data_IF_158756502666
#
_entry.id   IF_158756502666
#
_cell.length_a   1.000
_cell.length_b   1.000
_cell.length_c   1.000
_cell.angle_alpha   90.00
_cell.angle_beta   90.00
_cell.angle_gamma   90.00
#
_symmetry.space_group_name_H-M   'P 1'
#
loop_
_entity.id
_entity.type
_entity.pdbx_description
1 polymer ?
#
# COMPACT_ATOMS: atom_id res chain seq x y z
N UNK A 1 3.85 20.12 27.56
CA UNK A 1 3.01 19.26 27.31
C UNK A 1 3.58 17.47 28.33
N UNK A 2 3.06 17.78 29.37
CA UNK A 2 3.21 16.66 30.09
C UNK A 2 2.01 15.22 29.70
N UNK A 3 2.38 14.37 29.68
CA UNK A 3 1.32 13.16 28.55
C UNK A 3 0.44 12.42 29.59
N UNK A 4 -0.31 13.43 29.61
CA UNK A 4 -1.90 12.49 30.47
C UNK A 4 -1.77 11.05 29.06
N UNK A 5 -1.73 9.49 29.87
CA UNK A 5 -1.77 8.46 29.39
C UNK A 5 -3.38 8.32 28.29
N UNK A 6 -4.05 9.06 28.78
CA UNK A 6 -5.51 9.20 27.60
C UNK A 6 -5.43 9.37 26.25
N UNK A 7 -4.34 9.82 25.57
CA UNK A 7 -3.85 9.49 24.07
C UNK A 7 -3.73 8.09 23.50
N UNK A 8 -1.98 7.95 24.95
CA UNK A 8 -1.64 6.56 24.60
C UNK A 8 -2.68 5.52 25.03
N UNK A 9 -3.39 5.51 25.59
CA UNK A 9 -4.72 4.20 26.07
C UNK A 9 -5.74 4.13 24.65
N UNK A 10 -6.14 5.60 24.43
CA UNK A 10 -6.77 5.20 23.01
C UNK A 10 -5.95 4.95 21.52
N UNK A 11 -4.98 5.25 21.49
CA UNK A 11 -3.99 4.59 20.52
C UNK A 11 -2.99 3.53 20.35
N UNK A 12 -3.43 2.34 21.45
CA UNK A 12 -3.17 1.32 21.93
C UNK A 12 -1.66 0.90 22.14
N UNK A 13 -1.21 2.21 22.92
CA UNK A 13 0.46 2.28 23.15
C UNK A 13 0.87 2.39 23.98
N UNK A 14 0.13 1.62 24.86
CA UNK A 14 -0.06 1.40 26.48
C UNK A 14 0.50 -0.29 26.49
N UNK A 15 1.45 -1.03 26.85
CA UNK A 15 1.74 -2.79 26.61
C UNK A 15 1.27 -2.83 28.18
N UNK A 16 0.41 -3.97 28.24
CA UNK A 16 -0.07 -4.31 29.84
C UNK A 16 0.61 -5.38 30.53
N UNK A 17 2.07 -5.08 30.43
CA UNK A 17 3.26 -5.65 30.77
C UNK A 17 4.45 -5.20 31.61
N UNK A 18 4.31 -3.75 30.57
CA UNK A 18 5.76 -2.70 30.62
C UNK A 18 5.39 -1.36 31.90
N UNK A 19 4.09 -1.33 32.40
CA UNK A 19 3.76 0.14 33.04
C UNK A 19 3.09 1.43 31.98
N UNK A 20 3.72 2.37 32.65
CA UNK A 20 3.26 3.55 32.37
C UNK A 20 4.48 3.89 31.03
N UNK A 21 5.07 3.03 30.38
CA UNK A 21 6.33 3.12 29.77
C UNK A 21 5.45 2.95 28.21
N UNK A 22 5.44 4.26 27.05
CA UNK A 22 4.83 3.66 25.83
C UNK A 22 5.97 3.07 25.02
N UNK A 23 5.12 2.05 23.78
CA UNK A 23 5.86 1.06 23.17
C UNK A 23 6.15 2.25 22.21
N UNK A 24 7.35 2.14 21.24
CA UNK A 24 7.95 3.14 20.51
C UNK A 24 6.53 2.39 19.08
N UNK A 25 5.19 3.37 19.18
CA UNK A 25 4.76 2.74 18.39
C UNK A 25 4.81 4.39 16.92
N UNK A 26 4.82 3.80 15.39
CA UNK A 26 4.55 4.89 14.76
C UNK A 26 3.28 4.50 13.79
N UNK A 27 2.71 5.87 13.75
CA UNK A 27 1.44 5.72 12.61
C UNK A 27 1.45 6.56 12.03
N UNK A 28 1.51 5.81 10.46
CA UNK A 28 1.40 6.49 9.10
C UNK A 28 -0.31 7.08 8.61
N UNK A 29 -0.69 8.84 8.59
CA UNK A 29 -2.12 8.86 8.63
C UNK A 29 -1.80 9.52 7.24
N UNK A 30 -2.93 9.33 6.51
CA UNK A 30 -2.87 9.95 5.27
C UNK A 30 -3.73 11.45 5.45
N UNK A 31 -3.91 11.80 4.47
CA UNK A 31 -4.30 13.40 4.13
C UNK A 31 -5.64 13.29 4.95
N UNK A 32 -6.77 12.40 4.22
CA UNK A 32 -7.85 12.14 4.56
C UNK A 32 -8.03 11.49 6.59
N UNK A 33 -7.49 11.67 6.90
CA UNK A 33 -7.08 11.07 8.48
C UNK A 33 -7.09 10.04 9.12
N UNK A 34 -7.06 8.77 7.81
CA UNK A 34 -6.84 7.63 8.25
C UNK A 34 -5.87 6.92 8.57
N UNK A 35 -5.80 6.18 9.14
CA UNK A 35 -4.68 5.38 10.18
C UNK A 35 -4.07 4.65 8.82
N UNK A 36 -3.00 4.58 8.20
CA UNK A 36 -3.12 3.70 6.91
C UNK A 36 -2.12 2.43 7.50
N UNK A 37 -1.02 2.34 8.53
CA UNK A 37 0.25 1.47 8.74
C UNK A 37 0.65 2.04 9.99
N UNK A 38 0.43 0.88 11.22
CA UNK A 38 1.03 1.13 12.53
C UNK A 38 2.09 0.49 12.72
N UNK A 39 2.99 0.90 13.07
CA UNK A 39 4.71 -0.05 13.97
C UNK A 39 4.68 -0.32 15.08
N UNK A 40 4.68 -1.46 15.62
CA UNK A 40 5.16 -1.34 17.21
C UNK A 40 6.49 -1.57 17.59
N UNK A 41 7.28 -1.20 18.22
CA UNK A 41 8.68 -1.34 18.64
C UNK A 41 8.32 -1.76 20.22
N UNK A 42 9.28 -2.73 20.81
CA UNK A 42 9.64 -3.10 22.07
C UNK A 42 11.11 -1.40 22.11
N UNK A 43 11.14 -1.24 23.49
CA UNK A 43 11.31 -0.09 23.84
C UNK A 43 13.63 -0.20 23.51
N UNK A 44 13.40 -1.32 23.54
CA UNK A 44 14.65 -2.20 23.44
C UNK A 44 15.47 -1.90 22.28
N UNK A 45 14.84 -1.63 21.20
CA UNK A 45 14.89 -2.00 19.67
C UNK A 45 14.70 -0.29 18.97
N UNK A 46 15.60 0.16 18.30
CA UNK A 46 15.54 1.50 17.64
C UNK A 46 14.66 1.31 16.47
N UNK A 47 14.18 2.08 15.88
CA UNK A 47 12.84 2.27 14.53
C UNK A 47 14.10 2.06 13.67
N UNK A 48 13.69 1.33 12.46
CA UNK A 48 14.33 1.42 11.00
C UNK A 48 13.42 2.65 10.39
N UNK A 49 14.31 3.58 10.57
CA UNK A 49 13.64 4.54 9.86
C UNK A 49 13.50 4.64 8.15
N UNK A 50 14.01 3.70 7.58
CA UNK A 50 14.47 3.63 5.97
C UNK A 50 13.22 3.03 5.69
N UNK A 51 12.21 2.00 6.65
CA UNK A 51 11.35 1.06 6.39
C UNK A 51 10.29 1.76 6.26
N UNK A 52 10.04 3.11 7.41
CA UNK A 52 9.11 4.24 7.69
C UNK A 52 8.98 5.06 5.95
N UNK A 53 10.06 5.31 5.95
CA UNK A 53 10.25 6.25 4.71
C UNK A 53 9.78 5.26 2.88
N UNK A 54 10.06 3.97 3.10
CA UNK A 54 9.67 3.21 2.13
C UNK A 54 8.25 2.83 2.21
N UNK A 55 7.97 2.78 3.53
CA UNK A 55 6.17 2.80 3.59
C UNK A 55 5.70 3.70 3.07
N UNK A 56 6.00 4.85 3.67
CA UNK A 56 5.16 6.17 2.79
C UNK A 56 5.00 5.97 1.15
N UNK A 57 6.22 6.14 0.73
CA UNK A 57 6.44 5.90 -0.38
C UNK A 57 5.59 5.11 -0.66
N UNK A 58 5.18 3.50 -0.37
CA UNK A 58 4.93 2.82 -0.79
C UNK A 58 3.19 3.30 -1.08
N UNK A 59 2.90 3.27 0.05
CA UNK A 59 1.17 4.03 0.59
C UNK A 59 0.73 5.01 -0.86
N UNK A 60 1.99 5.93 -1.10
CA UNK A 60 1.52 7.17 -2.02
C UNK A 60 1.22 6.24 -3.57
N UNK A 61 2.74 5.61 -3.67
CA UNK A 61 2.31 4.66 -5.21
C UNK A 61 0.98 3.84 -4.86
N UNK A 62 0.99 3.30 -3.96
CA UNK A 62 -0.67 2.39 -3.92
C UNK A 62 -1.57 3.22 -4.47
N UNK A 63 -1.80 4.27 -3.58
CA UNK A 63 -3.26 4.98 -3.57
C UNK A 63 -3.29 5.42 -5.57
N UNK A 64 -2.34 5.63 -5.96
CA UNK A 64 -2.06 5.90 -7.73
C UNK A 64 -2.48 4.76 -8.45
N UNK A 65 -1.62 3.66 -8.45
CA UNK A 65 -1.07 2.35 -9.21
C UNK A 65 -1.87 1.16 -8.82
N UNK A 66 -1.99 1.07 -7.32
CA UNK A 66 -2.56 -0.24 -7.31
C UNK A 66 -1.37 -1.26 -5.62
N UNK A 67 -1.69 -2.37 -5.96
CA UNK A 67 -0.87 -3.12 -4.86
C UNK A 67 0.33 -3.30 -4.74
N UNK A 68 1.64 -2.66 -3.69
CA UNK A 68 2.75 -3.03 -4.10
C UNK A 68 2.84 -4.41 -3.17
N UNK A 69 4.21 -5.26 -3.96
CA UNK A 69 4.51 -6.11 -3.76
C UNK A 69 5.38 -5.92 -2.41
N UNK A 70 5.69 -7.10 -1.92
CA UNK A 70 6.24 -7.24 -0.70
C UNK A 70 8.33 -7.24 -1.01
N UNK A 71 9.05 -6.12 -0.16
CA UNK A 71 10.13 -5.85 -0.42
C UNK A 71 10.08 -4.82 -1.44
N UNK A 72 9.10 -3.95 -2.50
CA UNK A 72 8.99 -3.26 -3.02
C UNK A 72 10.33 -2.30 -2.69
N UNK A 73 11.09 -1.85 -3.55
CA UNK A 73 11.21 -1.40 -5.11
C UNK A 73 11.89 -2.83 -5.39
N UNK A 74 12.14 -3.44 -4.58
CA UNK A 74 13.70 -4.36 -4.89
C UNK A 74 12.90 -6.07 -4.71
N UNK A 75 11.38 -6.04 -4.95
CA UNK A 75 10.70 -7.56 -5.11
C UNK A 75 11.52 -8.61 -5.87
N UNK A 76 11.63 -9.90 -5.04
CA UNK A 76 12.31 -11.10 -6.06
C UNK A 76 11.82 -11.34 -7.00
N UNK A 77 10.40 -11.49 -7.45
CA UNK A 77 10.16 -11.64 -8.60
C UNK A 77 9.28 -10.80 -9.61
N UNK A 78 8.90 -9.47 -9.18
CA UNK A 78 8.75 -8.15 -9.52
C UNK A 78 9.15 -6.92 -10.10
N UNK A 79 10.63 -6.78 -8.76
CA UNK A 79 11.37 -5.73 -8.86
C UNK A 79 10.15 -4.71 -8.49
N UNK A 80 10.14 -3.40 -8.98
CA UNK A 80 9.74 -2.02 -8.90
C UNK A 80 8.17 -1.72 -9.46
N UNK A 81 8.02 -2.92 -9.75
CA UNK A 81 6.85 -2.82 -10.65
C UNK A 81 5.16 -2.65 -9.31
N UNK A 82 3.81 -2.61 -10.20
CA UNK A 82 2.85 -2.67 -9.13
C UNK A 82 2.24 -3.84 -9.56
N UNK A 83 0.98 -4.11 -8.28
CA UNK A 83 0.76 -5.15 -8.94
C UNK A 83 -0.99 -4.85 -8.85
N UNK A 84 -1.06 -5.13 -10.46
CA UNK A 84 -3.28 -4.74 -10.71
C UNK A 84 -3.80 -5.78 -9.65
N UNK A 85 -4.75 -4.69 -9.22
CA UNK A 85 -5.78 -5.95 -8.20
C UNK A 85 -6.65 -6.67 -8.76
N UNK A 86 -6.66 -8.05 -7.68
CA UNK A 86 -7.93 -9.36 -8.53
C UNK A 86 -8.51 -8.49 -9.27
N UNK A 87 -9.09 -9.61 -10.03
CA UNK A 87 -10.22 -8.98 -10.98
C UNK A 87 -11.57 -9.68 -9.88
N UNK A 88 -12.99 -9.26 -9.94
CA UNK A 88 -13.89 -9.80 -8.93
C UNK A 88 -14.89 -10.47 -9.91
N UNK A 89 -14.60 -10.90 -11.50
CA UNK A 89 -15.44 -11.88 -11.84
C UNK A 89 -14.36 -12.62 -12.92
N UNK A 90 -15.25 -13.48 -13.25
CA UNK A 90 -14.76 -13.94 -14.53
C UNK A 90 -14.28 -13.72 -15.80
N UNK A 91 -15.20 -12.66 -16.17
CA UNK A 91 -14.98 -11.88 -17.60
C UNK A 91 -13.56 -11.78 -17.73
N UNK A 92 -13.50 -10.78 -16.70
CA UNK A 92 -12.53 -10.28 -17.04
C UNK A 92 -11.06 -10.44 -16.51
N UNK A 93 -10.88 -11.54 -15.66
CA UNK A 93 -10.10 -12.56 -15.52
C UNK A 93 -9.93 -13.38 -16.75
N UNK A 94 -10.45 -13.74 -17.98
CA UNK A 94 -10.44 -14.09 -19.20
C UNK A 94 -9.75 -13.16 -20.02
N UNK A 95 -9.93 -11.86 -19.83
CA UNK A 95 -8.89 -11.02 -20.29
C UNK A 95 -7.72 -10.66 -19.79
N UNK A 96 -7.57 -11.10 -18.83
CA UNK A 96 -6.55 -10.02 -17.90
C UNK A 96 -5.04 -10.48 -19.02
N UNK A 97 -4.81 -11.65 -18.80
CA UNK A 97 -3.61 -12.35 -19.71
C UNK A 97 -3.23 -11.73 -20.88
N UNK A 98 -4.25 -11.06 -21.51
CA UNK A 98 -3.64 -10.29 -22.77
C UNK A 98 -3.77 -8.97 -22.39
N UNK A 99 -4.04 -8.20 -21.32
CA UNK A 99 -3.92 -6.64 -21.05
C UNK A 99 -2.64 -6.97 -20.33
N UNK A 100 -2.84 -7.29 -19.09
CA UNK A 100 -1.56 -7.36 -18.29
C UNK A 100 -0.22 -8.41 -18.09
N UNK A 101 1.28 -7.69 -18.23
CA UNK A 101 2.33 -8.84 -17.94
C UNK A 101 1.44 -9.53 -16.47
N UNK A 102 1.84 -10.85 -16.00
CA UNK A 102 1.45 -11.42 -14.95
C UNK A 102 1.93 -12.95 -15.04
N UNK A 103 1.86 -13.81 -13.59
CA UNK A 103 1.98 -14.99 -13.69
C UNK A 103 0.70 -15.99 -14.09
N UNK A 104 -0.34 -15.55 -13.80
CA UNK A 104 -1.58 -15.66 -13.61
C UNK A 104 -2.68 -14.83 -13.68
N UNK A 105 -4.18 -14.72 -13.93
CA UNK A 105 -5.35 -13.86 -14.05
C UNK A 105 -5.42 -13.11 -12.81
N UNK A 106 -5.23 -13.78 -11.46
CA UNK A 106 -5.22 -12.98 -10.59
C UNK A 106 -3.78 -12.53 -9.93
N UNK A 107 -2.56 -12.76 -10.29
CA UNK A 107 -1.31 -12.17 -10.56
C UNK A 107 -1.00 -11.17 -11.66
N UNK A 108 -1.16 -10.44 -11.53
CA UNK A 108 -0.80 -9.01 -13.05
C UNK A 108 -0.17 -8.34 -12.31
N UNK A 109 0.58 -7.18 -12.80
CA UNK A 109 1.67 -5.88 -12.73
C UNK A 109 2.12 -5.41 -14.09
N UNK A 110 2.54 -3.87 -13.91
CA UNK A 110 2.68 -3.17 -14.72
C UNK A 110 3.58 -2.43 -14.20
N UNK A 111 4.67 -1.84 -15.28
CA UNK A 111 5.71 -1.21 -15.21
C UNK A 111 5.35 0.37 -14.13
N UNK A 112 6.57 0.37 -13.30
CA UNK A 112 6.43 1.61 -12.78
C UNK A 112 6.76 2.69 -13.72
N UNK A 113 6.26 4.06 -13.86
CA UNK A 113 6.55 5.00 -14.46
C UNK A 113 7.80 6.15 -14.12
N UNK A 114 8.99 5.66 -14.59
CA UNK A 114 9.81 6.39 -13.56
C UNK A 114 9.67 7.90 -13.45
N UNK A 115 9.89 8.36 -13.07
CA UNK A 115 9.96 10.02 -12.35
C UNK A 115 10.34 10.86 -14.12
N UNK A 116 10.79 10.63 -15.04
CA UNK A 116 10.66 11.26 -15.95
C UNK A 116 9.75 11.36 -16.96
N UNK A 117 9.20 10.35 -16.80
CA UNK A 117 8.25 9.35 -17.78
C UNK A 117 6.58 10.31 -17.04
N UNK A 118 6.91 10.32 -15.78
CA UNK A 118 5.64 11.64 -14.74
C UNK A 118 5.53 12.64 -15.38
N UNK A 119 7.07 13.38 -15.28
CA UNK A 119 6.79 14.69 -15.99
C UNK A 119 6.53 15.11 -17.30
N UNK A 120 6.69 13.73 -18.14
CA UNK A 120 6.48 13.97 -19.67
C UNK A 120 5.13 13.85 -19.61
N UNK A 121 4.42 13.70 -18.81
CA UNK A 121 2.39 13.38 -18.63
C UNK A 121 2.79 11.68 -19.44
N UNK A 122 3.43 10.72 -19.52
CA UNK A 122 2.89 9.38 -19.86
C UNK A 122 1.67 9.08 -19.23
N UNK A 123 1.34 8.59 -20.31
CA UNK A 123 -0.11 7.80 -19.83
C UNK A 123 0.09 6.48 -18.90
N UNK A 124 -0.65 6.85 -17.97
CA UNK A 124 -0.36 5.48 -16.85
C UNK A 124 -1.48 4.29 -17.73
N UNK A 125 -0.89 3.33 -17.97
CA UNK A 125 -2.38 2.56 -17.73
C UNK A 125 -3.25 2.16 -16.84
N UNK A 126 -4.34 2.58 -16.75
CA UNK A 126 -5.58 2.88 -16.12
C UNK A 126 -5.49 1.64 -14.88
N UNK A 127 -5.24 1.78 -13.69
CA UNK A 127 -5.20 0.46 -13.00
C UNK A 127 -6.65 0.10 -12.33
N UNK A 128 -7.50 -0.62 -12.87
CA UNK A 128 -8.58 -0.66 -11.52
C UNK A 128 -8.21 -0.69 -10.31
N UNK A 129 -8.70 -0.13 -9.91
CA UNK A 129 -9.02 0.21 -7.95
C UNK A 129 -9.54 -1.11 -7.79
N UNK A 130 -9.23 -1.73 -6.13
CA UNK A 130 -9.24 -2.88 -6.14
C UNK A 130 -10.96 -2.61 -5.08
N UNK A 131 -11.94 -3.98 -5.67
CA UNK A 131 -13.39 -3.91 -5.21
C UNK A 131 -14.09 -3.55 -6.20
N UNK A 132 -13.77 -2.72 -7.90
CA UNK A 132 -14.26 -2.50 -8.48
C UNK A 132 -15.51 -3.52 -8.97
N UNK A 133 -16.57 -3.08 -9.41
CA UNK A 133 -17.58 -4.17 -10.40
C UNK A 133 -17.34 -4.66 -11.69
N UNK A 134 -17.46 -5.73 -11.80
CA UNK A 134 -16.86 -6.44 -13.05
C UNK A 134 -17.18 -5.79 -14.27
N UNK A 135 -16.59 -5.28 -15.71
CA UNK A 135 -16.65 -4.59 -16.16
C UNK A 135 -17.86 -4.42 -17.46
N UNK A 136 -18.69 -5.56 -17.50
CA UNK A 136 -19.52 -5.92 -17.73
C UNK A 136 -20.88 -5.36 -17.03
N UNK A 137 -20.63 -4.81 -16.04
CA UNK A 137 -21.70 -4.48 -15.06
C UNK A 137 -22.13 -3.32 -14.85
N UNK A 138 -21.05 -2.60 -15.24
CA UNK A 138 -20.87 -1.35 -15.64
C UNK A 138 -22.10 -0.57 -16.23
N UNK A 139 -23.10 0.33 -16.08
CA UNK A 139 -24.47 1.01 -17.11
C UNK A 139 -22.97 2.12 -17.66
N UNK A 140 -23.76 1.56 -19.14
CA UNK A 140 -23.43 2.15 -20.37
C UNK A 140 -22.20 3.13 -20.27
N UNK A 141 -21.25 3.44 -21.33
CA UNK A 141 -20.54 4.42 -22.12
C UNK A 141 -21.14 4.18 -23.45
#
# INVERSE_FOLDING_TARGET
>A
VAANDAIAAKLGMLHPGKGSNTVRAVFVIDPEGVVRLIMYYPQEIGRNIDEVVRAVKALQESDRFGAIPAGWPNNELIGDRIIVPPPTCEKDAATRMKEYDGYDWWFCHVPRLSSAQRRRGTPVRAVPAAGRRCRSDRPGR
#
